data_IF_550450753933
#
_entry.id   IF_550450753933
#
_cell.length_a   1.000
_cell.length_b   1.000
_cell.length_c   1.000
_cell.angle_alpha   90.00
_cell.angle_beta   90.00
_cell.angle_gamma   90.00
#
_symmetry.space_group_name_H-M   'P 1'
#
loop_
_entity.id
_entity.type
_entity.pdbx_description
1 polymer ?
#
# COMPACT_ATOMS: atom_id res chain seq x y z
N UNK A 1 2.85 -3.33 -26.04
CA UNK A 1 3.33 -2.54 -24.98
C UNK A 1 3.71 -2.94 -24.30
N UNK A 2 3.22 -2.93 -24.85
CA UNK A 2 4.87 -2.15 -24.55
C UNK A 2 5.30 -2.89 -23.93
N UNK A 3 6.15 -3.62 -24.53
CA UNK A 3 6.42 -4.04 -24.01
C UNK A 3 7.26 -3.92 -22.69
N UNK A 4 7.90 -3.97 -22.16
CA UNK A 4 8.64 -3.14 -21.09
C UNK A 4 7.82 -2.55 -20.56
N UNK A 5 6.70 -2.23 -20.28
CA UNK A 5 5.38 -1.97 -19.22
C UNK A 5 5.58 -3.10 -18.36
N UNK A 6 4.99 -1.82 -16.97
CA UNK A 6 4.67 -2.52 -15.78
C UNK A 6 4.00 -3.08 -15.76
N UNK A 7 4.09 -4.30 -15.35
CA UNK A 7 2.44 -5.38 -15.54
C UNK A 7 1.88 -6.02 -13.45
N UNK A 8 2.16 -4.95 -12.58
CA UNK A 8 2.00 -5.22 -11.43
C UNK A 8 1.00 -4.97 -10.98
N UNK A 9 -0.05 -5.48 -9.74
CA UNK A 9 -0.77 -5.25 -9.21
C UNK A 9 -0.34 -4.57 -7.48
N UNK A 10 -1.59 -3.87 -7.38
CA UNK A 10 -1.19 -3.41 -5.84
C UNK A 10 -2.64 -3.20 -5.40
N UNK A 11 -2.61 -3.57 -3.71
CA UNK A 11 -3.70 -3.39 -3.06
C UNK A 11 -3.84 -1.67 -2.49
N UNK A 12 -4.32 -1.32 -2.88
CA UNK A 12 -4.55 -0.14 -1.92
C UNK A 12 -5.97 -0.09 -0.70
N UNK A 13 -4.82 0.45 0.37
CA UNK A 13 -5.99 0.51 1.29
C UNK A 13 -6.08 1.68 1.68
N UNK A 14 -7.51 2.65 1.88
CA UNK A 14 -7.67 4.09 2.16
C UNK A 14 -9.35 3.82 1.64
N UNK A 15 -9.80 4.36 3.11
CA UNK A 15 -11.25 4.92 2.99
C UNK A 15 -11.97 6.03 2.16
N UNK A 16 -11.22 6.40 1.45
CA UNK A 16 -11.28 8.19 0.75
C UNK A 16 -11.60 7.70 -0.49
N UNK A 17 -12.54 7.60 -0.93
CA UNK A 17 -12.82 7.13 -2.45
C UNK A 17 -12.38 7.97 -3.67
N UNK A 18 -12.16 9.73 -3.23
CA UNK A 18 -11.99 10.37 -4.14
C UNK A 18 -10.44 10.14 -4.34
N UNK A 19 -9.59 10.03 -3.41
CA UNK A 19 -8.13 9.43 -3.69
C UNK A 19 -7.84 8.09 -4.24
N UNK A 20 -8.61 7.22 -3.84
CA UNK A 20 -8.63 5.73 -3.98
C UNK A 20 -8.89 6.08 -5.73
N UNK A 21 -10.01 6.56 -6.46
CA UNK A 21 -9.93 7.12 -7.81
C UNK A 21 -8.79 7.55 -8.90
N UNK A 22 -8.65 8.54 -7.70
CA UNK A 22 -7.18 9.45 -8.41
C UNK A 22 -6.05 8.43 -8.68
N UNK A 23 -5.31 8.02 -7.64
CA UNK A 23 -4.55 7.01 -7.48
C UNK A 23 -4.99 5.79 -8.26
N UNK A 24 -5.63 5.26 -8.73
CA UNK A 24 -5.83 4.36 -9.52
C UNK A 24 -5.46 4.72 -10.95
N UNK A 25 -6.49 5.95 -11.02
CA UNK A 25 -6.18 6.20 -12.31
C UNK A 25 -4.70 6.29 -12.84
N UNK A 26 -3.77 7.02 -11.92
CA UNK A 26 -3.01 7.45 -12.01
C UNK A 26 -1.85 6.00 -12.28
N UNK A 27 -1.84 5.01 -11.23
CA UNK A 27 -1.07 3.67 -11.66
C UNK A 27 -2.03 3.23 -12.84
N UNK A 28 -2.74 3.25 -13.15
CA UNK A 28 -3.33 2.55 -14.61
C UNK A 28 -2.57 3.53 -15.55
N UNK A 29 -2.49 4.20 -15.78
CA UNK A 29 -1.31 4.98 -16.80
C UNK A 29 0.43 4.57 -16.95
N UNK A 30 0.32 3.95 -15.73
CA UNK A 30 1.81 3.06 -16.03
C UNK A 30 1.48 1.72 -15.60
N UNK A 31 0.96 1.16 -16.24
CA UNK A 31 0.90 -0.39 -16.16
C UNK A 31 0.26 -0.82 -15.03
N UNK A 32 -0.38 -0.39 -14.03
CA UNK A 32 0.05 -1.19 -12.57
C UNK A 32 -1.80 -1.29 -12.20
N UNK A 33 -2.39 -1.58 -11.89
CA UNK A 33 -3.70 -2.54 -11.18
C UNK A 33 -3.88 -2.00 -9.74
N UNK A 34 -5.41 -1.90 -9.66
CA UNK A 34 -5.76 -1.44 -8.20
C UNK A 34 -6.32 -1.70 -7.71
N UNK A 35 -6.07 -2.93 -6.64
CA UNK A 35 -7.61 -3.25 -6.22
C UNK A 35 -7.66 -2.43 -4.85
N UNK A 36 -8.72 -2.05 -4.22
CA UNK A 36 -8.92 -0.96 -3.28
C UNK A 36 -9.70 -1.66 -2.50
N UNK A 37 -9.53 -1.43 -0.96
CA UNK A 37 -9.78 -1.99 0.44
C UNK A 37 -9.89 -0.22 1.35
N UNK A 38 -11.51 -0.58 1.66
CA UNK A 38 -12.07 0.57 2.26
C UNK A 38 -11.69 0.72 3.53
N UNK A 39 -10.74 -0.56 4.16
CA UNK A 39 -10.55 -0.88 5.24
C UNK A 39 -9.37 -1.31 5.71
N UNK A 40 -9.08 -1.54 7.12
CA UNK A 40 -8.35 -2.93 7.38
C UNK A 40 -8.41 -4.30 7.67
N UNK A 41 -10.07 -4.26 8.07
CA UNK A 41 -10.92 -5.36 8.16
C UNK A 41 -10.68 -5.63 6.31
N UNK A 42 -11.63 -5.49 5.41
CA UNK A 42 -11.39 -5.72 4.22
C UNK A 42 -9.95 -6.41 3.83
N UNK A 43 -9.01 -5.32 3.94
CA UNK A 43 -7.53 -5.89 3.59
C UNK A 43 -7.01 -7.19 4.12
N UNK A 44 -7.86 -7.66 5.75
CA UNK A 44 -7.31 -8.82 6.28
C UNK A 44 -8.02 -10.14 5.91
N UNK A 45 -9.00 -9.92 5.47
CA UNK A 45 -10.50 -10.48 4.63
C UNK A 45 -9.55 -11.24 2.86
N UNK A 46 -8.90 -10.26 2.56
CA UNK A 46 -8.07 -11.00 1.18
C UNK A 46 -7.32 -11.12 1.57
N UNK A 47 -6.41 -10.99 2.06
CA UNK A 47 -5.34 -12.10 2.36
C UNK A 47 -5.41 -13.25 3.19
N UNK A 48 -6.71 -13.14 3.84
CA UNK A 48 -6.63 -14.42 4.51
C UNK A 48 -7.56 -15.51 3.63
N UNK A 49 -8.47 -15.17 2.26
CA UNK A 49 -8.56 -15.46 1.33
C UNK A 49 -7.14 -15.77 0.28
N UNK A 50 -6.54 -15.58 0.43
CA UNK A 50 -5.13 -15.59 -0.73
C UNK A 50 -5.08 -14.45 -1.96
N UNK A 51 -5.27 -13.46 -1.14
CA UNK A 51 -5.14 -12.61 -2.17
C UNK A 51 -3.32 -11.95 -2.57
N UNK A 52 -3.07 -12.06 -3.87
CA UNK A 52 -1.51 -11.67 -4.01
C UNK A 52 -1.79 -10.27 -5.07
N UNK A 53 -0.46 -9.61 -4.89
CA UNK A 53 -0.53 -8.20 -5.08
C UNK A 53 1.06 -8.34 -5.07
N UNK A 54 1.96 -6.95 -5.74
CA UNK A 54 3.04 -6.83 -5.43
C UNK A 54 3.50 -5.92 -5.03
N UNK A 55 2.46 -5.26 -4.16
CA UNK A 55 2.96 -4.25 -2.84
C UNK A 55 1.27 -3.74 -2.20
N UNK A 56 1.40 -3.70 -1.01
CA UNK A 56 0.62 -2.61 -0.61
C UNK A 56 0.42 -1.68 -0.22
N UNK A 57 -0.67 -1.13 -0.30
CA UNK A 57 0.06 1.07 -0.04
C UNK A 57 -0.98 0.71 1.40
N UNK A 58 -0.69 1.33 2.25
CA UNK A 58 -1.72 1.68 3.57
C UNK A 58 -1.87 2.50 4.17
N UNK A 59 -2.45 2.91 4.20
CA UNK A 59 -3.58 4.08 4.93
C UNK A 59 -3.43 4.19 6.43
N UNK A 60 -2.73 4.74 7.59
CA UNK A 60 -2.83 4.86 8.92
C UNK A 60 -4.36 5.02 9.51
N UNK A 61 -4.85 6.23 9.08
CA UNK A 61 -6.10 6.72 9.46
C UNK A 61 -7.38 5.87 8.61
N UNK A 62 -8.08 5.19 9.10
CA UNK A 62 -9.53 4.33 8.39
C UNK A 62 -10.02 3.93 10.18
N UNK A 63 -11.39 4.26 9.10
CA UNK A 63 -12.26 4.20 10.95
C UNK A 63 -12.02 2.33 11.26
N UNK A 64 -12.33 2.06 12.42
CA UNK A 64 -12.81 0.54 12.65
C UNK A 64 -10.92 -0.08 13.01
N UNK A 65 -10.53 -0.35 11.77
CA UNK A 65 -9.19 -1.02 12.02
C UNK A 65 -8.26 -0.07 11.43
N UNK A 66 -7.18 0.72 11.90
CA UNK A 66 -6.44 1.42 11.33
C UNK A 66 -5.39 0.82 10.61
N UNK A 67 -4.50 1.15 10.33
CA UNK A 67 -3.50 0.87 8.90
C UNK A 67 -2.19 0.12 10.17
N UNK A 68 -1.99 0.78 11.78
CA UNK A 68 -0.92 0.17 12.37
C UNK A 68 -1.52 -1.04 12.78
N UNK A 69 -2.44 -1.63 13.29
CA UNK A 69 -3.57 -2.33 13.56
C UNK A 69 -3.44 -3.75 12.74
N UNK A 70 -3.98 -3.25 11.30
CA UNK A 70 -4.00 -4.01 9.98
C UNK A 70 -2.17 -4.75 10.02
N UNK A 71 -1.61 -3.63 10.08
CA UNK A 71 -0.02 -3.89 9.32
C UNK A 71 0.30 -5.20 10.88
N UNK A 72 0.53 -5.04 12.26
CA UNK A 72 0.19 -5.91 13.28
C UNK A 72 -0.19 -7.21 13.20
N UNK A 73 -1.78 -7.29 12.67
CA UNK A 73 -2.44 -8.60 12.52
C UNK A 73 -1.96 -9.17 11.45
N UNK A 74 -1.53 -8.44 10.10
CA UNK A 74 -0.54 -9.31 9.10
C UNK A 74 0.55 -10.03 9.56
N UNK A 75 1.25 -9.26 10.51
CA UNK A 75 2.55 -9.93 10.69
C UNK A 75 2.06 -10.79 11.66
N UNK A 76 1.55 -10.88 13.12
CA UNK A 76 1.30 -12.04 13.69
C UNK A 76 0.62 -13.14 13.30
N UNK A 77 0.05 -12.99 11.95
CA UNK A 77 -0.84 -14.12 11.54
C UNK A 77 -0.01 -14.50 10.03
N UNK A 78 1.08 -13.49 9.97
CA UNK A 78 1.45 -14.54 8.52
C UNK A 78 0.86 -14.27 7.37
N UNK A 79 0.07 -12.88 7.08
CA UNK A 79 -0.35 -12.93 5.97
C UNK A 79 -0.50 -11.46 5.07
N UNK A 80 -0.12 -12.12 3.83
CA UNK A 80 0.57 -11.68 2.76
C UNK A 80 1.80 -11.34 2.94
N UNK A 81 2.41 -12.07 3.32
CA UNK A 81 3.85 -12.52 3.40
C UNK A 81 4.72 -12.66 2.25
N UNK A 82 5.87 -11.62 2.20
CA UNK A 82 6.61 -11.69 0.95
C UNK A 82 6.23 -10.26 0.21
N UNK A 83 4.73 -9.70 0.61
CA UNK A 83 4.57 -9.06 -0.25
C UNK A 83 4.92 -7.44 0.63
N UNK A 84 5.46 -6.72 0.21
CA UNK A 84 6.30 -5.15 0.64
C UNK A 84 4.84 -4.23 1.02
N UNK A 85 4.49 -3.69 1.89
CA UNK A 85 3.86 -2.71 2.41
C UNK A 85 4.54 -1.29 2.21
N UNK A 86 3.91 -0.35 2.01
CA UNK A 86 4.27 1.40 1.94
C UNK A 86 3.28 2.02 2.76
N UNK A 87 3.65 2.48 3.48
CA UNK A 87 2.50 3.18 4.16
C UNK A 87 2.26 4.42 3.56
N UNK A 88 1.04 5.03 3.18
CA UNK A 88 0.73 6.24 2.46
C UNK A 88 -0.74 6.70 3.04
N UNK A 89 0.28 7.61 4.00
CA UNK A 89 -0.95 8.63 4.63
C UNK A 89 -0.24 10.09 5.18
N UNK A 90 -1.44 10.61 5.42
CA UNK A 90 -0.81 12.49 6.26
C UNK A 90 -0.46 12.46 7.61
N UNK A 91 -0.65 10.97 8.22
CA UNK A 91 0.39 11.24 9.66
C UNK A 91 1.74 11.22 9.37
N UNK A 92 2.51 11.89 10.14
CA UNK A 92 3.92 11.69 9.96
C UNK A 92 4.63 12.35 10.88
N UNK A 93 3.91 11.64 12.13
CA UNK A 93 4.78 11.92 13.83
C UNK A 93 5.44 10.35 13.86
N UNK A 94 6.51 10.64 14.50
CA UNK A 94 7.97 10.26 14.73
C UNK A 94 7.43 8.72 15.09
N UNK A 95 6.42 8.97 16.15
CA UNK A 95 6.01 7.66 16.24
C UNK A 95 5.91 6.59 15.82
N UNK A 96 4.79 7.15 14.80
CA UNK A 96 4.17 5.92 13.67
C UNK A 96 5.03 5.30 13.11
N UNK A 97 6.04 6.52 12.82
CA UNK A 97 7.10 6.10 11.68
C UNK A 97 7.57 4.88 11.90
N UNK A 98 8.14 5.80 13.47
CA UNK A 98 9.15 4.37 13.99
C UNK A 98 8.77 2.89 14.12
N UNK A 99 7.05 2.90 14.35
CA UNK A 99 6.40 1.69 14.63
C UNK A 99 6.17 0.79 13.00
N UNK A 100 6.01 1.81 11.98
CA UNK A 100 5.51 1.15 11.24
C UNK A 100 7.08 0.52 10.84
N UNK A 101 7.93 0.96 10.83
CA UNK A 101 9.44 0.61 10.32
C UNK A 101 9.96 -0.54 10.83
N UNK A 102 9.49 -0.73 12.48
CA UNK A 102 9.66 -1.93 12.92
C UNK A 102 9.02 -3.16 12.67
N UNK A 103 7.99 -2.77 11.95
CA UNK A 103 6.75 -3.89 11.45
C UNK A 103 7.42 -3.87 10.28
N UNK A 104 8.14 -3.90 9.29
CA UNK A 104 8.73 -4.17 8.60
C UNK A 104 8.32 -3.40 7.17
N UNK A 105 8.12 -2.44 7.44
CA UNK A 105 7.30 -1.46 6.18
C UNK A 105 8.69 -1.45 4.84
N UNK A 106 8.18 -1.13 4.31
CA UNK A 106 9.41 -0.81 2.55
C UNK A 106 9.13 0.44 2.57
N UNK A 107 8.43 1.39 3.01
CA UNK A 107 8.29 2.60 3.11
C UNK A 107 7.44 3.57 3.46
N UNK A 108 7.61 4.49 3.52
CA UNK A 108 6.69 5.46 4.21
C UNK A 108 6.14 7.17 2.96
N UNK A 109 5.18 7.17 3.02
CA UNK A 109 5.03 8.48 2.17
C UNK A 109 4.10 9.26 2.72
N UNK A 110 4.67 10.51 3.13
CA UNK A 110 3.47 12.00 3.44
C UNK A 110 2.93 12.10 2.52
N UNK A 111 0.89 11.97 2.07
CA UNK A 111 0.67 12.10 1.34
C UNK A 111 0.51 13.69 0.66
N UNK A 112 0.34 14.52 1.69
CA UNK A 112 0.42 15.96 1.55
C UNK A 112 1.54 16.39 0.59
N UNK A 113 2.97 15.86 1.07
CA UNK A 113 4.15 15.98 0.98
C UNK A 113 4.63 15.06 -0.47
N UNK A 114 4.15 14.72 -1.40
CA UNK A 114 4.42 14.00 -2.62
C UNK A 114 3.31 13.95 -3.70
N UNK A 115 3.60 13.96 -4.82
CA UNK A 115 3.08 14.02 -6.02
C UNK A 115 2.26 13.34 -6.25
N UNK A 116 0.56 12.86 -7.04
CA UNK A 116 0.35 11.30 -7.29
C UNK A 116 1.59 10.77 -8.28
N UNK A 117 2.59 11.58 -9.40
CA UNK A 117 3.29 10.96 -10.16
C UNK A 117 4.91 10.20 -9.12
N UNK A 118 4.96 11.17 -7.91
CA UNK A 118 6.03 10.75 -6.77
C UNK A 118 5.59 9.39 -6.16
N UNK A 119 4.62 9.39 -5.72
CA UNK A 119 3.87 8.20 -5.50
C UNK A 119 4.11 6.89 -5.73
N UNK A 120 3.58 6.89 -7.46
CA UNK A 120 3.60 6.18 -8.29
C UNK A 120 5.14 5.29 -8.24
N UNK A 121 5.97 6.77 -8.99
CA UNK A 121 7.58 6.62 -8.61
C UNK A 121 7.67 5.59 -7.79
N UNK A 122 7.74 5.83 -6.40
CA UNK A 122 8.50 5.30 -5.38
C UNK A 122 7.67 3.83 -5.18
N UNK A 123 6.45 4.08 -5.89
CA UNK A 123 6.22 2.16 -5.59
C UNK A 123 6.63 1.37 -6.32
N UNK A 124 6.83 1.69 -7.81
CA UNK A 124 7.73 0.89 -8.67
C UNK A 124 8.91 0.72 -8.38
N UNK A 125 9.60 2.02 -7.80
CA UNK A 125 10.86 1.54 -7.15
C UNK A 125 11.17 0.41 -5.98
N UNK A 126 9.55 0.06 -5.20
CA UNK A 126 10.15 -0.11 -4.08
C UNK A 126 9.69 -2.03 -4.42
N UNK A 127 8.65 -1.67 -5.69
CA UNK A 127 8.48 -3.46 -6.54
C UNK A 127 9.15 -4.21 -6.85
N UNK A 128 10.06 -3.29 -7.54
CA UNK A 128 11.40 -3.51 -8.51
C UNK A 128 12.67 -4.32 -7.43
N UNK A 129 13.21 -3.22 -6.25
CA UNK A 129 13.80 -4.04 -5.40
C UNK A 129 13.71 -5.11 -4.70
N UNK A 130 12.14 -5.41 -4.72
CA UNK A 130 11.57 -6.52 -4.06
C UNK A 130 11.81 -7.58 -4.65
N UNK A 131 11.47 -7.49 -5.87
CA UNK A 131 11.65 -8.90 -7.00
C UNK A 131 13.18 -8.72 -7.32
N UNK A 132 14.23 -8.36 -6.91
CA UNK A 132 16.04 -8.76 -6.75
C UNK A 132 16.35 -10.15 -6.19
#
# INVERSE_FOLDING_TARGET
MAEGENQYKIILVDDDDFLVDMYATKFGANGISVEACKSGDVLIEKLSAGAKADLILLDIIMPNMNGIEALKKMRAQNLGAGIPVVMLTNQNDEKDIAETKKLGVAGYIVKSAATPSEVVDEVIKVIKSSKV
#
